data_IF_594516716182
#
_entry.id   IF_594516716182
#
_cell.length_a   1.000
_cell.length_b   1.000
_cell.length_c   1.000
_cell.angle_alpha   90.00
_cell.angle_beta   90.00
_cell.angle_gamma   90.00
#
_symmetry.space_group_name_H-M   'P 1'
#
loop_
_entity.id
_entity.type
_entity.pdbx_description
1 polymer ?
#
# COMPACT_ATOMS: atom_id res chain seq x y z
N UNK A 1 -31.99 8.24 -3.69
CA UNK A 1 -30.51 9.06 -3.79
C UNK A 1 -30.10 10.83 -4.04
N UNK A 2 -28.89 10.99 -2.98
CA UNK A 2 -28.75 12.62 -3.56
C UNK A 2 -28.07 12.67 -4.53
N UNK A 3 -27.61 14.06 -5.23
CA UNK A 3 -26.95 14.61 -6.01
C UNK A 3 -26.00 15.51 -5.77
N UNK A 4 -24.70 15.43 -5.68
CA UNK A 4 -23.80 17.08 -5.57
C UNK A 4 -23.77 17.41 -7.34
N UNK A 5 -23.87 18.74 -7.31
CA UNK A 5 -23.98 19.86 -8.60
C UNK A 5 -22.35 20.46 -8.17
N UNK A 6 -21.86 20.86 -9.54
CA UNK A 6 -20.85 21.76 -9.55
C UNK A 6 -21.68 22.62 -10.63
N UNK A 7 -21.11 24.07 -10.67
CA UNK A 7 -21.28 25.23 -11.90
C UNK A 7 -20.20 24.43 -13.04
N UNK A 8 -20.81 24.28 -14.15
CA UNK A 8 -19.75 24.58 -15.48
C UNK A 8 -19.10 25.61 -15.67
N UNK A 9 -18.24 25.96 -16.77
CA UNK A 9 -17.98 27.19 -16.88
C UNK A 9 -18.45 28.12 -17.47
N UNK A 10 -20.16 27.77 -18.13
CA UNK A 10 -21.22 28.41 -17.84
C UNK A 10 -22.74 28.60 -16.97
N UNK A 11 -21.83 28.61 -15.97
CA UNK A 11 -22.62 28.54 -14.78
C UNK A 11 -23.89 27.17 -14.92
N UNK A 12 -23.81 26.28 -15.43
CA UNK A 12 -25.10 25.65 -15.58
C UNK A 12 -24.49 24.35 -14.44
N UNK A 13 -25.60 23.78 -13.99
CA UNK A 13 -25.84 22.76 -13.00
C UNK A 13 -25.31 21.68 -13.61
N UNK A 14 -23.53 20.85 -13.49
CA UNK A 14 -23.09 19.64 -13.43
C UNK A 14 -23.65 19.07 -12.28
N UNK A 15 -23.79 17.34 -12.10
CA UNK A 15 -23.69 16.55 -12.02
C UNK A 15 -22.24 16.38 -11.28
N UNK A 16 -22.00 15.99 -10.31
CA UNK A 16 -20.54 15.83 -10.21
C UNK A 16 -20.51 14.56 -9.22
N UNK A 17 -21.28 14.10 -8.43
CA UNK A 17 -21.22 13.15 -7.67
C UNK A 17 -22.91 12.27 -7.20
N UNK A 18 -22.82 11.27 -7.40
CA UNK A 18 -23.72 10.46 -6.45
C UNK A 18 -23.66 10.72 -4.93
N UNK A 19 -24.74 10.06 -4.33
CA UNK A 19 -24.94 10.83 -2.97
C UNK A 19 -25.69 9.39 -2.08
N UNK A 20 -25.33 8.50 -1.83
CA UNK A 20 -26.31 6.93 -1.47
C UNK A 20 -26.71 7.48 0.20
N UNK A 21 -27.85 7.51 0.60
CA UNK A 21 -28.35 7.90 1.93
C UNK A 21 -27.91 6.45 2.98
N UNK A 22 -28.21 6.81 4.16
CA UNK A 22 -28.11 5.40 4.80
C UNK A 22 -28.48 4.35 4.36
N UNK A 23 -29.90 4.57 3.90
CA UNK A 23 -30.94 3.50 3.60
C UNK A 23 -30.74 2.82 1.94
N UNK A 24 -29.78 3.45 1.33
CA UNK A 24 -29.28 3.00 -0.04
C UNK A 24 -28.02 2.74 -0.19
N UNK A 25 -27.84 2.03 1.08
CA UNK A 25 -25.76 1.55 1.68
C UNK A 25 -26.26 0.02 2.03
N UNK A 26 -25.44 -0.60 2.05
CA UNK A 26 -25.51 -1.63 3.05
C UNK A 26 -24.31 -1.26 4.40
N UNK A 27 -23.58 -0.37 4.55
CA UNK A 27 -22.94 -0.02 5.66
C UNK A 27 -23.46 -0.01 6.94
N UNK A 28 -23.31 -0.70 7.76
CA UNK A 28 -23.80 -0.39 9.43
C UNK A 28 -22.72 0.44 10.17
N UNK A 29 -23.23 1.30 10.54
CA UNK A 29 -22.22 2.46 11.53
C UNK A 29 -21.26 1.81 12.70
N UNK A 30 -22.38 0.37 13.46
CA UNK A 30 -21.76 -0.61 14.41
C UNK A 30 -20.10 -1.32 13.74
N UNK A 31 -20.01 -1.58 12.24
CA UNK A 31 -18.99 -2.12 11.82
C UNK A 31 -17.51 -0.99 11.87
N UNK A 32 -17.72 0.26 12.01
CA UNK A 32 -16.98 1.25 11.99
C UNK A 32 -16.14 1.35 13.54
N UNK A 33 -14.81 1.49 13.28
CA UNK A 33 -14.01 1.00 14.41
C UNK A 33 -14.20 2.72 15.10
N UNK A 34 -15.15 2.17 16.66
CA UNK A 34 -15.34 3.82 17.65
C UNK A 34 -13.99 4.99 17.30
N UNK A 35 -12.70 4.19 16.98
CA UNK A 35 -11.47 5.43 17.26
C UNK A 35 -11.25 6.17 15.94
N UNK A 36 -11.45 5.40 14.82
CA UNK A 36 -11.49 6.26 13.43
C UNK A 36 -12.51 7.35 13.58
N UNK A 37 -14.00 6.85 14.28
CA UNK A 37 -15.23 7.86 14.65
C UNK A 37 -14.58 8.97 15.31
N UNK A 38 -14.13 8.90 16.22
CA UNK A 38 -13.30 9.70 17.23
C UNK A 38 -12.85 10.64 16.09
N UNK A 39 -11.35 10.51 15.42
CA UNK A 39 -10.27 11.20 14.56
C UNK A 39 -11.31 12.08 13.66
N UNK A 40 -13.05 11.46 12.92
CA UNK A 40 -13.40 11.70 12.30
C UNK A 40 -13.88 13.18 12.86
N UNK A 41 -14.92 12.52 13.67
CA UNK A 41 -15.88 13.93 14.86
C UNK A 41 -14.80 15.08 15.01
N UNK A 42 -13.70 14.65 15.52
CA UNK A 42 -12.73 15.61 16.40
C UNK A 42 -12.22 16.69 14.97
N UNK A 43 -11.86 16.07 13.68
CA UNK A 43 -11.38 16.78 12.60
C UNK A 43 -12.96 18.03 12.34
N UNK A 44 -14.14 17.45 12.30
CA UNK A 44 -15.59 17.94 12.21
C UNK A 44 -15.60 19.17 12.97
N UNK A 45 -15.49 19.33 14.50
CA UNK A 45 -15.68 20.03 15.14
C UNK A 45 -14.70 20.89 15.18
N UNK A 46 -13.39 20.95 14.51
CA UNK A 46 -12.58 21.63 13.84
C UNK A 46 -12.54 22.49 12.68
N UNK A 47 -14.42 22.00 12.44
CA UNK A 47 -14.39 22.97 11.00
C UNK A 47 -13.44 22.35 9.56
N UNK A 48 -13.23 20.98 9.66
CA UNK A 48 -12.23 20.21 8.80
C UNK A 48 -13.90 18.77 8.23
N UNK A 49 -13.51 18.64 6.56
CA UNK A 49 -14.41 17.24 6.18
C UNK A 49 -13.36 16.08 6.43
N UNK A 50 -14.31 15.24 6.85
CA UNK A 50 -13.10 13.83 7.04
C UNK A 50 -13.92 13.03 6.80
N UNK A 51 -13.09 11.46 6.15
CA UNK A 51 -14.26 10.55 5.34
C UNK A 51 -13.01 9.25 5.51
N UNK A 52 -13.83 8.32 5.82
CA UNK A 52 -13.07 6.53 5.50
C UNK A 52 -13.14 6.82 3.89
N UNK A 53 -12.11 6.53 3.74
CA UNK A 53 -12.22 5.97 2.23
C UNK A 53 -11.32 4.56 1.81
N UNK A 54 -11.30 4.42 0.67
CA UNK A 54 -10.32 2.97 -0.01
C UNK A 54 -10.85 1.71 0.51
N UNK A 55 -9.98 1.04 1.14
CA UNK A 55 -10.61 -0.62 1.32
C UNK A 55 -11.39 -1.06 2.04
N UNK A 56 -11.43 0.08 2.97
CA UNK A 56 -12.47 -0.04 3.93
C UNK A 56 -13.35 0.15 3.28
N UNK A 57 -14.10 1.46 3.05
CA UNK A 57 -15.49 1.46 2.23
C UNK A 57 -15.72 0.26 1.77
N UNK A 58 -14.64 0.07 0.81
CA UNK A 58 -15.60 -1.37 -0.69
C UNK A 58 -16.06 -2.31 0.38
N UNK A 59 -14.89 -2.99 1.19
CA UNK A 59 -14.93 -4.54 2.15
C UNK A 59 -16.19 -4.02 3.19
N UNK A 60 -16.65 -2.78 3.53
CA UNK A 60 -18.11 -2.23 4.38
C UNK A 60 -19.19 -2.74 3.74
N UNK A 61 -19.18 -2.10 2.57
CA UNK A 61 -20.47 -2.31 1.19
C UNK A 61 -20.43 -4.05 0.98
N UNK A 62 -19.41 -4.46 0.96
CA UNK A 62 -19.56 -6.29 0.29
C UNK A 62 -19.78 -7.01 1.71
N UNK A 63 -20.26 -6.03 2.92
CA UNK A 63 -19.99 -6.92 3.90
C UNK A 63 -19.06 -7.41 5.06
N UNK A 64 -18.03 -7.35 4.38
CA UNK A 64 -16.88 -7.86 5.16
C UNK A 64 -16.37 -6.57 5.89
N UNK A 65 -15.59 -7.55 6.94
CA UNK A 65 -15.16 -6.43 8.02
C UNK A 65 -13.60 -5.46 7.62
N UNK A 66 -13.28 -4.13 7.43
CA UNK A 66 -12.12 -3.80 7.29
C UNK A 66 -10.75 -4.49 8.16
N UNK A 67 -9.62 -4.31 7.38
CA UNK A 67 -8.83 -4.82 8.58
C UNK A 67 -8.25 -3.64 8.89
N UNK A 68 -8.30 -2.36 8.15
CA UNK A 68 -7.36 -0.62 8.44
C UNK A 68 -8.44 0.40 7.94
N UNK A 69 -8.52 1.16 8.52
CA UNK A 69 -9.08 1.85 8.55
C UNK A 69 -8.52 3.46 7.82
N UNK A 70 -8.48 4.01 6.60
CA UNK A 70 -8.14 4.68 5.95
C UNK A 70 -8.98 6.08 6.23
N UNK A 71 -8.22 7.61 6.43
CA UNK A 71 -9.09 8.49 6.76
C UNK A 71 -8.52 9.78 5.62
N UNK A 72 -9.51 10.19 5.06
CA UNK A 72 -8.89 11.51 4.45
C UNK A 72 -9.73 12.54 4.68
N UNK A 73 -8.95 13.79 4.60
CA UNK A 73 -9.80 15.37 4.86
C UNK A 73 -9.09 16.34 4.73
N UNK A 74 -9.90 17.28 4.23
CA UNK A 74 -9.36 18.95 3.81
C UNK A 74 -8.29 19.70 5.04
N UNK A 75 -8.48 18.94 6.01
CA UNK A 75 -7.13 19.22 6.98
C UNK A 75 -5.77 19.52 6.31
N UNK A 76 -4.48 20.03 6.51
CA UNK A 76 -3.87 19.88 6.30
C UNK A 76 -2.67 19.41 7.10
N UNK A 77 -1.70 18.59 6.88
CA UNK A 77 -0.86 17.61 8.06
C UNK A 77 -0.24 18.08 8.72
N UNK A 78 -0.22 19.52 9.02
CA UNK A 78 0.53 20.47 10.46
C UNK A 78 -0.97 20.34 10.97
N UNK A 79 -2.50 21.04 10.33
CA UNK A 79 -3.49 21.09 10.96
C UNK A 79 -3.77 19.73 12.18
N UNK A 80 -3.53 18.45 11.40
CA UNK A 80 -4.06 17.24 12.14
C UNK A 80 -2.79 17.79 12.54
N UNK A 81 -1.35 17.34 12.88
CA UNK A 81 -0.79 17.16 13.70
C UNK A 81 -1.53 18.09 15.13
N UNK A 82 -1.62 19.48 15.08
CA UNK A 82 -1.91 20.46 16.09
C UNK A 82 -2.99 19.77 16.88
N UNK A 83 -4.46 19.08 15.95
CA UNK A 83 -5.40 18.62 16.91
C UNK A 83 -4.85 17.04 17.64
N UNK A 84 -4.03 16.58 16.79
CA UNK A 84 -3.69 14.86 17.48
C UNK A 84 -2.12 15.06 17.96
N UNK A 85 -1.59 15.26 19.19
CA UNK A 85 -0.35 15.49 19.38
C UNK A 85 0.35 14.01 19.08
N UNK A 86 -0.51 12.74 19.47
CA UNK A 86 -0.26 11.60 19.27
C UNK A 86 -0.21 11.14 18.11
N UNK A 87 0.74 11.91 17.30
CA UNK A 87 0.91 11.71 15.82
C UNK A 87 1.73 11.64 15.16
N UNK A 88 2.01 11.30 14.34
CA UNK A 88 3.39 11.69 13.13
C UNK A 88 3.38 12.01 12.06
N UNK A 89 3.83 12.72 11.17
CA UNK A 89 3.97 12.42 9.91
C UNK A 89 4.78 11.93 9.20
N UNK A 90 4.18 11.07 8.53
CA UNK A 90 5.40 10.28 7.97
C UNK A 90 4.85 10.23 5.82
N UNK A 91 5.99 10.34 5.60
CA UNK A 91 6.58 10.18 3.77
C UNK A 91 7.17 11.70 3.66
N UNK A 92 8.06 11.88 2.67
CA UNK A 92 8.46 13.29 2.36
C UNK A 92 7.95 13.77 1.44
N UNK A 93 7.18 12.50 0.18
CA UNK A 93 6.37 13.64 -1.06
C UNK A 93 4.35 13.23 -0.81
N UNK A 94 4.16 11.97 -0.30
CA UNK A 94 3.15 11.73 0.34
C UNK A 94 2.75 11.99 2.12
N UNK A 95 2.57 13.22 2.51
CA UNK A 95 2.54 13.13 3.68
C UNK A 95 1.81 12.66 4.50
N UNK A 96 1.36 11.77 4.68
CA UNK A 96 0.12 11.14 5.73
C UNK A 96 0.47 11.24 7.33
N UNK A 97 -0.37 11.08 8.07
CA UNK A 97 -0.47 11.73 9.56
C UNK A 97 -0.96 10.17 10.10
N UNK A 98 0.10 9.50 10.58
CA UNK A 98 -0.22 8.17 11.43
C UNK A 98 -0.57 8.71 12.59
N UNK A 99 -1.36 8.47 13.66
CA UNK A 99 -2.72 8.85 14.60
C UNK A 99 -2.13 7.88 15.38
N UNK A 100 -1.95 7.75 17.05
CA UNK A 100 -1.93 6.49 17.79
C UNK A 100 -2.47 6.31 19.29
N UNK A 101 -3.54 5.46 18.77
CA UNK A 101 -4.33 4.81 19.53
C UNK A 101 -4.37 3.67 20.41
N UNK A 102 -3.17 3.51 21.43
CA UNK A 102 -2.49 2.49 22.24
C UNK A 102 -1.75 1.83 20.95
N UNK A 103 -2.35 0.61 20.41
CA UNK A 103 -1.12 -0.40 19.45
C UNK A 103 -1.85 -0.09 18.25
N UNK A 104 -2.93 0.54 17.98
CA UNK A 104 -3.72 1.43 16.55
C UNK A 104 -2.94 2.11 16.15
N UNK A 105 -2.74 2.21 14.84
CA UNK A 105 -2.33 3.20 14.27
C UNK A 105 -3.81 3.21 12.74
N UNK A 106 -3.80 4.61 12.71
CA UNK A 106 -4.76 5.11 11.84
C UNK A 106 -3.87 6.05 10.74
N UNK A 107 -4.08 5.86 9.46
CA UNK A 107 -3.21 6.66 8.48
C UNK A 107 -4.55 7.55 8.40
N UNK A 108 -4.20 9.22 8.14
CA UNK A 108 -5.12 10.15 8.18
C UNK A 108 -4.32 11.01 6.96
N UNK A 109 -4.92 11.12 5.23
CA UNK A 109 -4.57 11.43 4.43
C UNK A 109 -4.94 13.39 4.38
N UNK A 110 -4.45 13.65 3.90
CA UNK A 110 -5.11 15.51 3.00
C UNK A 110 -5.32 14.69 1.69
N UNK A 111 -6.51 15.83 1.24
CA UNK A 111 -6.84 15.18 -0.41
C UNK A 111 -5.80 15.71 -1.11
N UNK A 112 -5.76 15.44 -1.98
CA UNK A 112 -4.99 15.31 -3.16
C UNK A 112 -4.52 16.48 -4.80
N UNK A 113 -4.43 17.37 -4.99
CA UNK A 113 -4.83 18.13 -6.36
C UNK A 113 -4.16 17.61 -7.03
N UNK A 114 -4.41 17.76 -8.66
CA UNK A 114 -4.15 17.52 -9.51
C UNK A 114 -3.36 18.34 -10.38
N UNK A 115 -3.34 20.10 -9.61
CA UNK A 115 -2.47 20.66 -10.18
C UNK A 115 -0.79 20.16 -10.35
N UNK A 116 -0.07 19.41 -9.78
CA UNK A 116 1.18 18.83 -9.71
C UNK A 116 1.32 17.50 -10.07
N UNK A 117 0.57 17.24 -10.78
CA UNK A 117 0.61 15.55 -10.88
C UNK A 117 1.02 14.43 -10.35
N UNK A 118 1.42 13.69 -10.19
CA UNK A 118 1.42 12.81 -9.32
C UNK A 118 2.18 12.92 -7.94
N UNK A 119 3.40 13.78 -7.89
CA UNK A 119 4.71 14.61 -7.17
C UNK A 119 4.16 15.34 -6.35
N UNK A 120 2.81 16.41 -6.87
CA UNK A 120 2.49 17.59 -5.73
C UNK A 120 2.52 17.21 -4.50
N UNK A 121 2.60 18.60 -3.66
CA UNK A 121 2.28 18.73 -2.18
C UNK A 121 0.90 19.51 -2.00
N UNK A 122 0.21 20.05 -3.28
CA UNK A 122 -0.77 20.81 -3.50
C UNK A 122 -2.05 20.03 -2.83
N UNK A 123 -3.27 20.79 -1.95
CA UNK A 123 -3.88 20.25 -1.32
C UNK A 123 -4.97 20.37 -1.89
N UNK A 124 -5.90 19.39 -2.48
CA UNK A 124 -7.07 19.43 -3.43
C UNK A 124 -8.45 19.71 -2.69
N UNK A 125 -9.46 19.39 -3.87
CA UNK A 125 -10.97 19.38 -3.43
C UNK A 125 -10.91 17.62 -3.13
N UNK A 126 -11.94 16.85 -3.36
CA UNK A 126 -12.38 15.90 -2.84
C UNK A 126 -12.85 15.12 -4.49
N UNK A 127 -13.14 16.22 -5.17
CA UNK A 127 -13.11 15.64 -6.48
C UNK A 127 -11.94 14.94 -7.34
N UNK A 128 -11.05 16.31 -7.15
CA UNK A 128 -9.30 16.24 -7.41
C UNK A 128 -8.90 14.80 -6.48
N UNK A 129 -8.96 14.42 -5.49
CA UNK A 129 -8.35 13.45 -4.81
C UNK A 129 -9.24 11.90 -5.31
N UNK A 130 -10.38 11.64 -5.84
CA UNK A 130 -11.31 10.63 -6.84
C UNK A 130 -10.25 10.23 -7.82
N UNK A 131 -9.49 11.02 -8.76
CA UNK A 131 -9.39 11.24 -10.07
C UNK A 131 -7.21 10.80 -9.98
N UNK A 132 -7.52 11.01 -9.12
CA UNK A 132 -6.04 10.33 -8.58
C UNK A 132 -5.83 8.72 -8.21
N UNK A 133 -7.13 8.34 -7.72
CA UNK A 133 -7.07 6.97 -7.26
C UNK A 133 -7.57 5.66 -8.53
N UNK A 134 -6.73 4.65 -7.94
CA UNK A 134 -6.54 3.56 -9.07
C UNK A 134 -7.81 3.03 -9.76
N UNK A 135 -8.85 2.68 -8.76
CA UNK A 135 -9.81 2.06 -9.05
C UNK A 135 -11.19 2.55 -8.35
N UNK A 136 -12.71 2.21 -9.11
CA UNK A 136 -13.60 3.12 -8.90
C UNK A 136 -13.84 2.35 -7.67
N UNK A 137 -13.73 1.18 -7.54
CA UNK A 137 -14.00 0.31 -5.92
C UNK A 137 -13.10 0.86 -4.54
N UNK A 138 -12.31 1.53 -4.91
CA UNK A 138 -10.90 2.43 -3.89
C UNK A 138 -11.14 3.73 -3.67
N UNK A 139 -12.62 4.55 -4.86
CA UNK A 139 -12.44 5.86 -4.80
C UNK A 139 -13.86 6.22 -4.24
N UNK A 140 -14.46 5.65 -3.31
CA UNK A 140 -15.97 5.75 -2.52
C UNK A 140 -15.07 6.43 -1.46
N UNK A 141 -15.82 7.80 -0.47
CA UNK A 141 -15.79 8.10 0.85
C UNK A 141 -17.30 8.08 1.33
N UNK A 142 -16.66 7.38 2.94
CA UNK A 142 -18.37 7.24 3.41
C UNK A 142 -17.98 8.14 4.43
N UNK A 143 -19.08 9.09 4.86
CA UNK A 143 -19.21 9.70 5.90
C UNK A 143 -19.93 9.18 7.14
N UNK A 144 -19.53 8.51 8.30
CA UNK A 144 -19.80 8.21 9.45
C UNK A 144 -20.74 8.43 10.45
N UNK A 145 -21.08 10.03 10.04
CA UNK A 145 -21.60 11.00 11.13
C UNK A 145 -22.64 11.19 10.51
N UNK A 146 -22.88 11.70 8.83
CA UNK A 146 -24.32 11.63 8.19
C UNK A 146 -24.55 10.57 7.85
N UNK A 147 -23.93 9.24 7.65
CA UNK A 147 -24.16 8.18 7.36
C UNK A 147 -24.41 7.99 5.87
N UNK A 148 -23.28 8.42 5.20
CA UNK A 148 -23.56 8.42 3.50
C UNK A 148 -22.35 8.42 2.86
N UNK A 149 -22.40 7.71 1.29
CA UNK A 149 -21.76 6.91 0.57
C UNK A 149 -21.50 8.22 -0.34
N UNK A 150 -20.52 8.81 -0.47
CA UNK A 150 -19.87 9.83 -2.10
C UNK A 150 -19.13 9.01 -3.02
N UNK A 151 -19.70 8.84 -4.27
CA UNK A 151 -19.46 8.26 -5.16
C UNK A 151 -19.12 9.47 -6.66
N UNK A 152 -18.67 9.66 -6.88
CA UNK A 152 -17.97 10.49 -8.20
C UNK A 152 -17.62 10.00 -9.31
N UNK A 153 -17.38 7.82 -9.01
CA UNK A 153 -16.54 7.60 -10.67
C UNK A 153 -18.03 6.52 -10.56
N UNK A 154 -19.28 5.73 -9.72
CA UNK A 154 -20.36 4.70 -9.67
C UNK A 154 -19.46 3.87 -9.32
N UNK A 155 -18.42 3.91 -8.25
CA UNK A 155 -17.84 2.74 -7.78
C UNK A 155 -18.92 1.95 -7.31
N UNK A 156 -20.35 2.71 -6.36
CA UNK A 156 -20.71 1.74 -6.08
C UNK A 156 -21.57 0.85 -6.92
N UNK A 157 -21.92 1.14 -8.36
CA UNK A 157 -22.46 0.34 -9.36
C UNK A 157 -21.41 -0.39 -9.39
N UNK A 158 -20.32 -0.21 -9.95
CA UNK A 158 -19.09 -1.26 -10.18
C UNK A 158 -19.36 -2.59 -9.60
N UNK A 159 -19.11 -1.87 -8.26
CA UNK A 159 -18.86 -2.88 -6.88
C UNK A 159 -20.15 -4.20 -7.07
N UNK A 160 -21.41 -3.28 -7.31
CA UNK A 160 -22.16 -4.06 -7.34
C UNK A 160 -22.55 -5.17 -8.41
N UNK A 161 -22.08 -4.70 -9.68
CA UNK A 161 -21.71 -5.41 -10.80
C UNK A 161 -20.65 -6.63 -10.67
N UNK A 162 -19.85 -6.47 -9.75
CA UNK A 162 -18.67 -7.59 -9.26
C UNK A 162 -17.67 -7.19 -10.43
N UNK A 163 -17.47 -5.83 -10.95
CA UNK A 163 -16.21 -5.44 -12.34
C UNK A 163 -15.17 -4.29 -11.06
N UNK A 164 -13.95 -4.63 -11.50
CA UNK A 164 -13.19 -3.95 -11.84
C UNK A 164 -12.85 -2.71 -12.44
N UNK A 165 -12.66 -1.54 -12.83
CA UNK A 165 -12.95 -0.81 -13.06
C UNK A 165 -12.06 0.55 -12.62
N UNK A 166 -10.78 1.21 -14.21
CA UNK A 166 -10.10 1.91 -13.61
C UNK A 166 -10.81 3.24 -13.48
N UNK A 167 -10.48 4.26 -12.84
CA UNK A 167 -10.94 5.68 -12.58
C UNK A 167 -10.31 6.66 -13.51
N UNK A 168 -9.01 6.17 -13.76
CA UNK A 168 -8.12 7.05 -14.97
C UNK A 168 -8.50 5.78 -16.52
N UNK A 169 -8.20 6.57 -17.52
CA UNK A 169 -8.61 6.08 -18.62
C UNK A 169 -6.99 5.25 -19.02
N UNK A 170 -7.86 4.26 -19.73
CA UNK A 170 -7.41 3.02 -20.11
C UNK A 170 -5.57 3.34 -20.50
N UNK A 171 -5.72 4.29 -21.41
CA UNK A 171 -4.31 4.81 -22.29
C UNK A 171 -3.32 5.78 -21.57
N UNK A 172 -4.33 5.61 -20.02
CA UNK A 172 -2.89 6.47 -19.22
C UNK A 172 -2.85 6.08 -18.06
N UNK A 173 -3.55 5.53 -17.31
CA UNK A 173 -3.40 4.80 -15.91
C UNK A 173 -2.24 3.91 -15.94
N UNK A 174 -2.23 3.14 -16.61
CA UNK A 174 -0.76 2.33 -16.40
C UNK A 174 0.81 2.63 -16.96
N UNK A 175 0.35 4.10 -18.11
CA UNK A 175 1.92 4.54 -18.46
C UNK A 175 2.12 5.80 -16.78
N UNK A 176 1.22 6.51 -16.10
CA UNK A 176 1.44 7.41 -14.96
C UNK A 176 1.74 6.33 -13.75
N UNK A 177 1.19 5.21 -13.50
CA UNK A 177 1.66 4.37 -12.63
C UNK A 177 1.78 2.96 -13.11
N UNK A 178 2.93 2.30 -13.51
CA UNK A 178 2.56 0.80 -14.18
C UNK A 178 2.07 -0.47 -13.12
N UNK A 179 2.27 -0.01 -11.64
CA UNK A 179 2.38 -0.74 -10.14
C UNK A 179 1.17 -0.64 -10.46
N UNK A 180 -0.16 0.39 -11.11
CA UNK A 180 -1.73 -0.11 -10.95
C UNK A 180 -1.98 -1.05 -11.75
N UNK A 181 -1.39 -1.96 -12.90
CA UNK A 181 -1.04 -2.94 -13.37
C UNK A 181 -1.02 -4.40 -11.98
N UNK A 182 -0.48 -4.48 -11.33
CA UNK A 182 -0.11 -5.28 -10.09
C UNK A 182 -1.28 -5.06 -9.31
N UNK A 183 -2.07 -3.97 -9.08
CA UNK A 183 -3.16 -3.55 -8.39
C UNK A 183 -4.28 -3.77 -8.99
N UNK A 184 -4.07 -3.85 -9.92
CA UNK A 184 -5.52 -4.28 -10.62
C UNK A 184 -5.88 -5.99 -10.72
N UNK A 185 -4.90 -6.83 -11.02
CA UNK A 185 -4.52 -8.19 -10.84
C UNK A 185 -5.11 -8.60 -8.99
N UNK A 186 -4.60 -7.91 -8.24
CA UNK A 186 -4.26 -8.06 -6.64
C UNK A 186 -6.30 -8.27 -6.56
N UNK A 187 -6.41 -6.63 -6.96
CA UNK A 187 -7.74 -6.44 -6.62
C UNK A 187 -8.84 -7.65 -7.14
N UNK A 188 -9.01 -7.93 -8.38
CA UNK A 188 -9.79 -8.45 -9.32
C UNK A 188 -9.54 -9.83 -8.54
N UNK A 189 -8.67 -10.61 -8.22
CA UNK A 189 -8.07 -11.99 -7.97
C UNK A 189 -8.47 -12.32 -6.13
N UNK A 190 -8.43 -10.79 -5.38
CA UNK A 190 -9.04 -10.55 -3.55
C UNK A 190 -9.95 -10.51 -3.54
N UNK A 191 -10.56 -9.89 -4.57
CA UNK A 191 -12.24 -9.62 -4.14
C UNK A 191 -13.42 -10.13 -4.84
N UNK A 192 -12.85 -11.32 -6.20
CA UNK A 192 -13.35 -11.70 -6.62
C UNK A 192 -14.31 -11.56 -8.27
N UNK A 193 -14.01 -10.17 -8.14
CA UNK A 193 -14.25 -9.42 -9.10
C UNK A 193 -14.01 -9.35 -10.65
N UNK A 194 -14.48 -9.50 -11.47
CA UNK A 194 -14.34 -9.78 -12.97
C UNK A 194 -13.28 -8.41 -13.28
N UNK A 195 -11.82 -8.86 -14.00
CA UNK A 195 -11.20 -8.31 -14.69
C UNK A 195 -12.02 -8.25 -16.27
N UNK A 196 -12.81 -6.73 -16.56
CA UNK A 196 -13.29 -6.86 -18.29
C UNK A 196 -11.83 -6.83 -19.07
N UNK A 197 -12.21 -7.50 -20.06
CA UNK A 197 -11.59 -7.95 -21.30
C UNK A 197 -10.64 -6.52 -21.78
N UNK A 198 -11.43 -5.51 -22.09
CA UNK A 198 -10.71 -4.49 -22.43
C UNK A 198 -9.45 -3.74 -21.28
N UNK A 199 -9.64 -4.17 -19.57
CA UNK A 199 -8.44 -3.83 -18.66
C UNK A 199 -7.28 -4.82 -19.06
N UNK A 200 -8.10 -5.96 -19.02
CA UNK A 200 -7.00 -7.04 -18.91
C UNK A 200 -6.27 -6.75 -20.00
N UNK A 201 -6.96 -6.88 -21.42
CA UNK A 201 -5.78 -6.57 -22.90
C UNK A 201 -4.65 -5.26 -22.30
N UNK A 202 -5.76 -4.21 -21.75
CA UNK A 202 -4.26 -3.23 -21.60
C UNK A 202 -3.41 -3.20 -21.08
N UNK A 203 -3.47 -4.32 -19.91
CA UNK A 203 -2.70 -4.88 -18.72
C UNK A 203 -1.53 -5.75 -19.62
N UNK A 204 -1.61 -7.00 -20.59
CA UNK A 204 -1.17 -7.51 -21.17
C UNK A 204 0.18 -6.73 -22.48
N UNK A 205 -0.72 -5.50 -23.13
CA UNK A 205 0.19 -4.46 -24.07
C UNK A 205 0.66 -3.52 -22.79
N UNK A 206 0.37 -3.40 -21.95
CA UNK A 206 1.25 -2.46 -21.20
C UNK A 206 2.57 -2.84 -20.05
N UNK A 207 2.51 -4.28 -19.92
CA UNK A 207 3.10 -5.47 -18.85
C UNK A 207 4.62 -4.94 -18.68
N UNK A 208 4.91 -4.78 -19.99
CA UNK A 208 6.68 -4.54 -19.84
C UNK A 208 7.12 -2.96 -19.60
N UNK A 209 6.03 -2.15 -19.16
CA UNK A 209 6.16 -1.07 -18.29
C UNK A 209 6.65 -1.14 -16.91
N UNK A 210 6.17 -2.62 -16.13
CA UNK A 210 6.66 -2.97 -14.78
C UNK A 210 8.15 -2.96 -14.89
N UNK A 211 9.23 -3.27 -16.21
CA UNK A 211 10.62 -3.55 -15.91
C UNK A 211 11.72 -2.10 -15.30
N UNK A 212 11.03 -0.58 -15.92
CA UNK A 212 11.61 0.56 -15.18
C UNK A 212 11.19 0.33 -13.64
N UNK A 213 10.45 -0.37 -13.29
CA UNK A 213 9.58 0.59 -12.06
C UNK A 213 10.77 -0.10 -10.64
N UNK A 214 11.01 0.99 -9.85
CA UNK A 214 11.89 0.33 -9.02
C UNK A 214 11.69 -0.86 -8.01
N UNK A 215 12.89 -1.56 -8.05
CA UNK A 215 13.00 -2.91 -7.18
C UNK A 215 11.82 -3.12 -5.15
N UNK A 216 11.66 -1.60 -5.09
CA UNK A 216 10.93 -1.81 -3.69
C UNK A 216 9.63 -1.43 -3.63
N UNK A 217 9.54 -1.14 -4.60
CA UNK A 217 7.98 -1.03 -5.32
C UNK A 217 7.05 -2.35 -5.38
N UNK A 218 7.88 -2.72 -6.38
CA UNK A 218 7.61 -4.20 -6.77
C UNK A 218 7.61 -5.37 -5.29
N UNK A 219 8.73 -5.03 -4.42
CA UNK A 219 8.80 -5.74 -3.20
C UNK A 219 7.25 -5.34 -2.01
N UNK A 220 7.21 -4.19 -1.62
CA UNK A 220 5.85 -3.76 -1.43
C UNK A 220 4.61 -4.37 -1.83
N UNK A 221 4.44 -4.70 -3.33
CA UNK A 221 3.05 -5.30 -3.67
C UNK A 221 3.23 -6.64 -3.73
N UNK A 222 4.66 -6.95 -4.01
CA UNK A 222 4.66 -8.95 -3.76
C UNK A 222 4.18 -9.21 -2.42
N UNK A 223 4.70 -8.22 -1.26
CA UNK A 223 4.66 -8.78 0.54
C UNK A 223 3.20 -8.49 -0.02
N UNK A 224 2.45 -7.60 0.07
CA UNK A 224 1.22 -7.87 -0.13
C UNK A 224 0.08 -8.69 -0.45
N UNK A 225 1.25 -9.41 -1.33
CA UNK A 225 0.20 -10.35 -2.41
C UNK A 225 0.42 -11.93 -1.53
N UNK A 226 1.67 -11.43 -0.60
CA UNK A 226 1.53 -12.87 0.08
C UNK A 226 1.20 -12.68 1.70
N UNK A 227 0.88 -11.65 2.47
CA UNK A 227 0.17 -11.25 3.08
C UNK A 227 -1.74 -11.53 2.68
N UNK A 228 -1.97 -11.37 1.24
CA UNK A 228 -3.48 -11.83 1.07
C UNK A 228 -4.48 -12.29 1.69
N UNK A 229 -3.73 -13.99 1.74
CA UNK A 229 -4.81 -14.90 2.07
C UNK A 229 -5.10 -15.37 0.50
N UNK A 230 -4.80 -14.77 -0.56
CA UNK A 230 -5.45 -14.92 -2.09
C UNK A 230 -4.40 -15.48 -3.04
N UNK A 231 -3.04 -15.47 -2.15
CA UNK A 231 -1.57 -15.41 -3.41
C UNK A 231 -1.58 -16.37 -4.35
N UNK A 232 -2.58 -17.45 -4.01
CA UNK A 232 -2.53 -18.41 -5.62
C UNK A 232 -3.61 -18.11 -6.30
N UNK A 233 -4.25 -17.19 -5.69
CA UNK A 233 -5.52 -16.51 -6.97
C UNK A 233 -4.90 -15.23 -7.82
N UNK A 234 -4.06 -14.90 -7.23
CA UNK A 234 -3.11 -13.32 -7.48
C UNK A 234 -2.07 -13.58 -8.32
N UNK A 235 -1.85 -15.16 -7.96
CA UNK A 235 -0.22 -15.29 -8.62
C UNK A 235 -0.48 -15.66 -10.14
N UNK A 236 -1.95 -16.90 -10.07
CA UNK A 236 -2.82 -17.64 -11.59
C UNK A 236 -3.65 -16.15 -12.22
N UNK A 237 -3.34 -15.15 -11.75
CA UNK A 237 -4.15 -14.21 -12.47
C UNK A 237 -2.93 -13.58 -13.27
N UNK A 238 -1.91 -13.44 -12.51
CA UNK A 238 -0.63 -12.82 -12.78
C UNK A 238 0.37 -13.24 -13.93
N UNK A 239 0.22 -14.62 -13.89
CA UNK A 239 0.89 -15.56 -15.04
C UNK A 239 0.14 -15.21 -16.16
N UNK A 240 -1.31 -15.64 -16.00
CA UNK A 240 -2.38 -15.40 -17.00
C UNK A 240 -2.25 -14.09 -17.84
N UNK A 241 -1.66 -12.79 -17.38
CA UNK A 241 -1.19 -11.56 -17.50
C UNK A 241 -0.05 -10.87 -17.67
N UNK A 242 1.14 -11.98 -18.19
CA UNK A 242 2.33 -11.67 -18.03
C UNK A 242 3.01 -10.51 -16.99
N UNK A 243 2.09 -10.18 -15.59
CA UNK A 243 3.06 -9.59 -14.54
C UNK A 243 3.94 -10.15 -14.07
N UNK A 244 3.89 -11.23 -13.97
CA UNK A 244 4.21 -12.35 -12.74
C UNK A 244 5.78 -12.24 -13.10
N UNK A 245 6.11 -12.26 -14.55
CA UNK A 245 7.41 -12.49 -14.78
C UNK A 245 8.27 -11.21 -14.84
N UNK A 246 7.53 -10.11 -13.87
CA UNK A 246 8.53 -8.89 -13.81
C UNK A 246 8.55 -8.91 -12.08
N UNK A 247 7.85 -9.77 -11.22
CA UNK A 247 7.75 -9.73 -9.67
C UNK A 247 9.13 -10.57 -9.71
N UNK A 248 8.89 -12.23 -10.40
CA UNK A 248 9.29 -13.10 -9.78
C UNK A 248 9.86 -13.70 -11.60
N UNK A 249 11.07 -13.12 -11.91
CA UNK A 249 11.62 -13.50 -13.54
C UNK A 249 12.15 -15.32 -13.26
N UNK A 250 12.91 -15.54 -12.31
CA UNK A 250 13.46 -16.76 -11.82
C UNK A 250 12.47 -18.03 -11.93
N UNK A 251 11.39 -17.71 -11.14
CA UNK A 251 10.43 -18.37 -10.98
C UNK A 251 9.57 -18.70 -12.24
N UNK A 252 9.20 -17.44 -12.84
CA UNK A 252 8.79 -17.66 -14.07
C UNK A 252 9.52 -19.33 -15.16
N UNK A 253 10.62 -17.88 -15.10
CA UNK A 253 11.81 -19.22 -15.89
C UNK A 253 11.29 -20.84 -15.75
N UNK A 254 11.45 -21.12 -14.44
CA UNK A 254 11.27 -22.29 -13.79
C UNK A 254 9.62 -23.08 -14.35
N UNK A 255 8.93 -22.54 -13.79
CA UNK A 255 7.60 -22.44 -14.50
C UNK A 255 7.83 -22.50 -15.44
N UNK A 256 8.16 -22.57 -16.78
CA UNK A 256 8.22 -22.73 -17.83
C UNK A 256 9.15 -24.28 -18.79
N UNK A 257 10.06 -24.39 -17.87
CA UNK A 257 11.38 -25.45 -18.03
C UNK A 257 11.23 -26.57 -17.38
N UNK A 258 10.23 -27.04 -16.08
CA UNK A 258 10.07 -28.12 -15.44
C UNK A 258 9.04 -28.43 -15.26
N UNK A 259 8.46 -29.71 -15.71
CA UNK A 259 7.38 -29.99 -16.01
C UNK A 259 6.82 -30.33 -13.99
N UNK A 260 5.89 -29.97 -14.29
CA UNK A 260 5.45 -30.46 -12.62
C UNK A 260 5.69 -29.17 -11.29
N UNK A 261 6.75 -28.31 -11.87
CA UNK A 261 7.09 -27.36 -11.14
C UNK A 261 5.69 -26.42 -11.02
N UNK A 262 5.25 -25.65 -11.80
CA UNK A 262 4.10 -25.38 -11.47
C UNK A 262 2.86 -25.60 -10.90
N UNK A 263 2.82 -26.61 -10.65
CA UNK A 263 2.09 -27.64 -9.63
C UNK A 263 2.34 -27.71 -8.78
N UNK A 264 3.52 -27.85 -7.89
CA UNK A 264 4.09 -28.06 -7.08
C UNK A 264 4.00 -26.50 -6.14
N UNK A 265 4.67 -25.43 -7.08
CA UNK A 265 4.60 -24.14 -6.79
C UNK A 265 3.29 -23.63 -6.82
N UNK A 266 2.37 -23.47 -6.93
CA UNK A 266 0.82 -22.80 -7.24
C UNK A 266 0.06 -23.72 -5.99
N UNK A 267 0.53 -25.22 -5.74
CA UNK A 267 0.00 -25.94 -4.09
C UNK A 267 1.19 -25.09 -3.44
N UNK A 268 1.88 -24.93 -2.99
CA UNK A 268 3.02 -24.37 -1.87
C UNK A 268 2.14 -22.75 -2.02
N UNK A 269 1.82 -22.12 -2.72
CA UNK A 269 1.02 -20.48 -2.79
C UNK A 269 -0.48 -20.86 -1.77
N UNK A 270 -1.16 -22.36 -2.12
CA UNK A 270 -2.41 -22.46 -1.41
C UNK A 270 -2.29 -22.71 -0.11
N UNK A 271 -0.61 -23.77 0.18
CA UNK A 271 -0.40 -23.93 1.36
C UNK A 271 -0.12 -22.69 2.33
N UNK A 272 0.21 -21.86 1.58
CA UNK A 272 0.84 -20.14 2.43
C UNK A 272 -0.48 -19.49 2.32
N UNK A 273 -1.32 -19.54 1.34
CA UNK A 273 -3.34 -19.12 1.98
C UNK A 273 -3.61 -19.52 2.90
N UNK A 274 -3.88 -20.93 3.04
CA UNK A 274 -4.21 -21.56 4.67
C UNK A 274 -3.35 -21.17 5.83
N UNK A 275 -1.94 -21.13 5.61
CA UNK A 275 -1.21 -20.50 6.92
C UNK A 275 -1.50 -19.10 6.96
N UNK A 276 -2.13 -17.82 6.35
CA UNK A 276 -2.55 -16.77 6.55
C UNK A 276 -3.77 -16.99 7.39
N UNK A 277 -4.85 -17.79 6.74
CA UNK A 277 -5.95 -18.21 7.77
C UNK A 277 -5.86 -18.49 9.35
N UNK A 278 -4.80 -19.37 9.19
CA UNK A 278 -4.53 -20.11 10.99
C UNK A 278 -3.86 -18.61 11.55
N UNK A 279 -2.89 -18.34 10.99
CA UNK A 279 -1.42 -17.22 11.79
C UNK A 279 -1.58 -16.00 10.80
N UNK A 280 -1.93 -14.84 10.87
CA UNK A 280 -1.87 -13.78 10.04
C UNK A 280 -1.12 -13.17 10.48
N UNK A 281 -0.41 -13.42 11.57
CA UNK A 281 0.80 -12.02 12.08
C UNK A 281 1.75 -13.33 11.77
N UNK A 282 1.67 -14.40 10.95
CA UNK A 282 3.25 -14.93 10.80
C UNK A 282 4.30 -14.03 10.26
N UNK A 283 5.84 -14.09 10.74
CA UNK A 283 6.52 -13.33 9.87
C UNK A 283 6.68 -13.94 8.43
N UNK A 284 7.75 -12.65 7.84
CA UNK A 284 7.51 -12.38 6.47
C UNK A 284 8.44 -13.97 5.74
N UNK A 285 9.92 -14.12 6.92
CA UNK A 285 10.34 -15.39 6.39
C UNK A 285 9.70 -16.30 6.42
N UNK A 286 9.10 -16.75 7.03
CA UNK A 286 7.52 -18.10 7.13
C UNK A 286 6.97 -18.02 5.98
N UNK A 287 6.75 -16.54 5.46
CA UNK A 287 6.14 -16.76 4.22
C UNK A 287 6.28 -16.71 2.60
N UNK A 288 7.98 -16.31 3.04
CA UNK A 288 8.91 -16.64 2.29
C UNK A 288 8.97 -17.90 1.88
N UNK A 289 9.23 -18.65 2.98
CA UNK A 289 9.46 -20.12 2.66
C UNK A 289 8.62 -21.19 1.48
N UNK A 290 7.52 -20.91 1.53
CA UNK A 290 6.44 -21.50 0.77
C UNK A 290 6.87 -21.11 -0.71
N UNK A 291 7.35 -19.67 -0.60
CA UNK A 291 7.96 -19.13 -2.02
C UNK A 291 9.34 -19.60 -2.88
N UNK A 292 10.42 -19.66 -1.93
CA UNK A 292 11.35 -20.38 -2.22
C UNK A 292 11.53 -21.97 -2.39
N UNK A 293 10.91 -22.73 -1.71
CA UNK A 293 10.62 -23.75 -0.87
C UNK A 293 10.82 -24.84 -2.34
N UNK A 294 10.12 -25.23 -3.51
CA UNK A 294 10.26 -25.95 -4.36
C UNK A 294 11.63 -25.71 -4.75
N UNK A 295 12.36 -24.24 -5.01
CA UNK A 295 13.68 -23.99 -5.94
C UNK A 295 14.76 -24.47 -5.12
N UNK A 296 14.71 -24.41 -4.27
CA UNK A 296 15.51 -24.85 -3.14
C UNK A 296 15.67 -26.82 -2.86
N UNK A 297 14.61 -27.25 -3.10
CA UNK A 297 13.93 -28.62 -3.02
C UNK A 297 14.40 -28.97 -4.36
N UNK A 298 14.70 -28.41 -5.63
CA UNK A 298 15.00 -28.84 -7.02
C UNK A 298 16.37 -28.64 -7.52
N UNK A 299 17.14 -27.88 -6.29
CA UNK A 299 18.52 -27.24 -6.58
C UNK A 299 19.23 -28.76 -6.47
N UNK A 300 19.34 -29.80 -5.45
CA UNK A 300 19.82 -30.93 -5.56
C UNK A 300 19.47 -32.26 -4.73
N UNK A 301 19.94 -33.10 -4.77
CA UNK A 301 19.27 -34.40 -3.60
C UNK A 301 20.42 -33.86 -2.34
N UNK A 302 19.42 -33.40 -1.47
CA UNK A 302 19.47 -32.82 -0.44
C UNK A 302 20.28 -34.26 0.80
N UNK A 303 19.64 -35.00 0.17
CA UNK A 303 19.93 -36.47 1.15
C UNK A 303 21.58 -37.33 1.27
N UNK A 304 21.55 -37.17 -0.99
CA UNK A 304 23.31 -37.53 -0.40
C UNK A 304 24.21 -36.57 -0.58
N UNK A 305 23.30 -35.01 -0.60
CA UNK A 305 24.14 -33.58 -0.29
C UNK A 305 24.72 -33.25 0.84
N UNK A 306 23.98 -33.91 1.61
CA UNK A 306 24.26 -33.62 3.05
C UNK A 306 25.27 -35.23 3.57
N UNK A 307 25.14 -36.44 2.84
CA UNK A 307 26.00 -37.08 3.48
C UNK A 307 27.36 -36.88 2.79
N UNK A 308 27.64 -36.45 1.42
CA UNK A 308 29.16 -36.41 0.84
C UNK A 308 29.27 -34.87 1.61
N UNK A 309 28.74 -33.78 2.08
CA UNK A 309 29.35 -32.53 2.48
C UNK A 309 28.42 -32.12 3.64
N UNK A 310 28.78 -32.73 4.64
CA UNK A 310 28.05 -32.86 6.37
C UNK A 310 28.14 -31.18 7.08
N UNK A 311 29.26 -30.36 6.14
CA UNK A 311 29.34 -29.30 6.76
C UNK A 311 28.02 -28.10 6.39
N UNK A 312 26.92 -27.59 7.55
CA UNK A 312 25.38 -27.08 6.86
C UNK A 312 26.10 -26.02 7.22
N UNK A 313 27.47 -24.96 7.49
CA UNK A 313 27.36 -23.74 6.92
C UNK A 313 27.97 -23.18 5.78
N UNK A 314 28.40 -24.23 5.13
CA UNK A 314 28.46 -23.87 3.20
C UNK A 314 27.75 -24.65 2.49
N UNK A 315 26.65 -25.46 2.70
CA UNK A 315 25.92 -25.65 2.22
C UNK A 315 24.75 -24.55 2.20
N UNK A 316 24.04 -24.04 3.13
CA UNK A 316 23.83 -22.62 3.90
C UNK A 316 24.64 -21.60 2.75
N UNK A 317 25.79 -21.50 2.99
CA UNK A 317 26.58 -20.18 1.96
C UNK A 317 26.17 -20.46 0.35
N UNK A 318 26.38 -21.37 -0.06
CA UNK A 318 25.70 -22.06 -1.52
C UNK A 318 24.42 -21.87 -1.93
N UNK A 319 23.46 -22.02 -0.87
CA UNK A 319 21.88 -21.72 -0.98
C UNK A 319 21.73 -20.62 -1.09
N UNK A 320 22.22 -19.56 -0.14
CA UNK A 320 22.05 -18.15 -0.04
C UNK A 320 22.15 -17.52 -1.53
N UNK A 321 23.08 -17.71 -2.02
CA UNK A 321 23.70 -17.18 -3.13
C UNK A 321 22.69 -17.15 -4.25
N UNK A 322 22.30 -18.29 -4.19
CA UNK A 322 21.01 -18.97 -5.50
C UNK A 322 19.83 -18.20 -5.37
N UNK A 323 19.27 -18.53 -3.43
CA UNK A 323 17.95 -18.07 -3.26
C UNK A 323 17.87 -16.47 -3.63
N UNK A 324 18.88 -16.03 -3.09
CA UNK A 324 18.93 -14.24 -3.25
C UNK A 324 18.58 -13.81 -4.96
N UNK A 325 19.81 -14.60 -5.53
CA UNK A 325 19.11 -14.13 -7.23
C UNK A 325 17.67 -14.65 -7.57
N UNK A 326 17.62 -16.16 -7.13
CA UNK A 326 16.04 -16.39 -7.50
C UNK A 326 15.09 -15.41 -7.33
N UNK A 327 15.23 -14.99 -5.87
CA UNK A 327 14.10 -13.73 -5.26
C UNK A 327 14.16 -12.50 -6.15
N UNK A 328 15.12 -12.35 -6.83
CA UNK A 328 14.98 -10.57 -7.40
C UNK A 328 14.05 -10.53 -8.76
N UNK A 329 13.76 -9.66 -8.96
CA UNK A 329 13.97 -8.12 -8.27
C UNK A 329 13.43 -7.91 -7.06
N UNK A 330 12.44 -8.73 -6.36
CA UNK A 330 12.27 -8.48 -4.46
C UNK A 330 13.54 -8.30 -4.18
N UNK A 331 13.16 -7.52 -2.64
CA UNK A 331 14.65 -7.28 -1.87
C UNK A 331 13.83 -7.19 -0.58
N UNK A 332 13.78 -8.21 -0.37
CA UNK A 332 12.94 -8.18 1.42
C UNK A 332 14.61 -8.38 2.09
N UNK A 333 14.12 -7.76 3.50
CA UNK A 333 14.82 -7.80 4.34
C UNK A 333 15.69 -8.98 4.84
N UNK A 334 17.06 -9.15 4.92
CA UNK A 334 17.95 -9.81 5.04
C UNK A 334 17.77 -10.96 5.95
N UNK A 335 17.32 -10.71 7.14
CA UNK A 335 16.71 -11.46 8.48
C UNK A 335 15.50 -12.85 7.77
N UNK A 336 15.17 -12.06 7.09
CA UNK A 336 13.91 -13.03 6.48
C UNK A 336 14.07 -13.99 5.65
N UNK A 337 14.83 -13.67 4.56
CA UNK A 337 15.29 -14.16 4.13
C UNK A 337 16.01 -15.71 4.51
N UNK A 338 16.49 -15.25 5.32
CA UNK A 338 17.91 -16.15 6.40
C UNK A 338 16.73 -16.94 7.06
N UNK A 339 15.93 -16.81 7.34
CA UNK A 339 15.12 -17.53 8.22
C UNK A 339 14.35 -18.22 7.17
N UNK A 340 13.59 -17.65 5.95
CA UNK A 340 12.96 -18.63 5.03
C UNK A 340 13.58 -19.91 4.54
N UNK A 341 15.10 -19.44 4.36
CA UNK A 341 16.02 -20.41 3.82
C UNK A 341 16.45 -21.34 4.60
N UNK A 342 17.08 -21.01 5.82
CA UNK A 342 17.21 -22.06 6.99
C UNK A 342 15.83 -22.95 7.33
N UNK A 343 14.98 -22.71 7.68
CA UNK A 343 13.32 -23.23 7.29
C UNK A 343 13.06 -24.06 6.21
N UNK A 344 13.55 -23.72 5.27
CA UNK A 344 13.39 -25.07 3.72
C UNK A 344 14.47 -25.98 4.02
N UNK A 345 16.15 -25.80 4.35
CA UNK A 345 16.79 -26.42 4.66
C UNK A 345 16.61 -27.48 5.75
N UNK A 346 15.95 -27.08 6.58
CA UNK A 346 15.31 -28.07 8.26
C UNK A 346 15.05 -28.96 7.78
N UNK A 347 13.73 -28.12 6.64
CA UNK A 347 12.58 -29.59 6.26
C UNK A 347 13.43 -30.44 5.37
N UNK A 348 14.46 -30.08 4.43
CA UNK A 348 14.64 -31.12 4.08
C UNK A 348 16.36 -32.05 4.31
N UNK A 349 16.04 -31.57 5.75
CA UNK A 349 17.08 -32.66 6.24
C UNK A 349 18.43 -32.08 6.92
N UNK A 350 18.50 -30.94 6.64
CA UNK A 350 20.10 -30.31 6.75
C UNK A 350 20.05 -29.30 8.44
N UNK A 351 21.23 -29.59 9.08
CA UNK A 351 20.85 -29.27 10.79
C UNK A 351 21.14 -27.89 10.74
N UNK A 352 20.71 -27.24 10.28
CA UNK A 352 20.83 -25.76 10.37
C UNK A 352 19.89 -25.33 11.61
N UNK A 353 20.62 -24.06 12.44
CA UNK A 353 20.27 -23.30 13.48
C UNK A 353 19.40 -21.97 13.05
N UNK A 354 18.09 -21.45 13.32
CA UNK A 354 17.54 -21.07 12.96
C UNK A 354 17.49 -19.59 13.96
N UNK A 355 18.29 -18.31 13.13
CA UNK A 355 18.40 -16.94 14.01
C UNK A 355 17.20 -16.58 14.79
N UNK A 356 17.50 -16.28 16.21
CA UNK A 356 16.57 -16.05 17.28
C UNK A 356 16.31 -14.84 16.94
N UNK A 357 16.87 -13.89 15.97
CA UNK A 357 16.53 -13.12 16.25
C UNK A 357 15.15 -12.32 15.03
N UNK A 358 15.04 -13.63 14.21
CA UNK A 358 13.63 -13.43 13.29
C UNK A 358 12.42 -13.56 14.25
N UNK A 359 12.44 -13.86 15.52
CA UNK A 359 11.11 -14.31 16.49
C UNK A 359 10.79 -12.52 17.12
N UNK A 360 11.96 -11.96 16.94
CA UNK A 360 11.94 -10.40 17.89
C UNK A 360 11.43 -9.28 16.61
N UNK A 361 9.89 -9.37 16.55
CA UNK A 361 9.01 -8.58 15.35
C UNK A 361 7.97 -8.13 16.16
N UNK A 362 8.04 -7.93 17.98
CA UNK A 362 7.18 -6.71 18.08
C UNK A 362 7.33 -6.54 19.39
N UNK A 363 8.82 -6.05 19.63
CA UNK A 363 9.67 -5.12 20.92
C UNK A 363 10.65 -4.34 20.46
N UNK A 364 10.35 -3.50 19.73
CA UNK A 364 11.04 -1.93 19.83
C UNK A 364 10.95 -1.55 21.04
N UNK A 365 11.56 -2.04 22.16
CA UNK A 365 11.78 -0.65 23.20
C UNK A 365 11.95 0.42 22.13
N UNK A 366 11.74 1.26 23.21
CA UNK A 366 11.92 2.85 23.09
C UNK A 366 13.43 2.63 23.62
N UNK A 367 14.30 3.06 23.17
CA UNK A 367 15.43 3.77 23.11
C UNK A 367 15.27 5.56 23.04
N UNK A 368 15.78 5.48 24.26
CA UNK A 368 15.36 7.03 24.44
C UNK A 368 16.91 6.77 23.75
N UNK A 369 17.01 7.89 22.70
CA UNK A 369 18.39 8.44 22.18
C UNK A 369 18.24 9.88 22.98
N UNK A 370 19.33 9.95 23.52
CA UNK A 370 19.65 11.16 24.17
C UNK A 370 20.29 11.81 23.15
N UNK A 371 19.93 13.25 22.80
CA UNK A 371 21.12 13.85 21.85
C UNK A 371 22.28 13.79 22.33
N UNK A 372 22.89 13.65 21.46
CA UNK A 372 24.30 14.11 21.38
C UNK A 372 24.94 13.85 19.69
N UNK A 373 24.67 15.33 19.70
CA UNK A 373 25.82 15.42 17.84
C UNK A 373 26.91 15.14 17.85
N UNK A 374 27.19 14.62 16.91
CA UNK A 374 28.62 14.66 16.83
C UNK A 374 29.38 15.95 16.49
N UNK A 375 30.51 15.89 17.41
CA UNK A 375 31.28 17.02 17.26
C UNK A 375 32.20 17.42 15.50
N UNK A 376 32.44 18.34 14.80
CA UNK A 376 33.28 18.59 13.57
C UNK A 376 34.92 18.23 14.19
N UNK A 377 35.25 17.27 13.58
CA UNK A 377 36.57 16.80 13.28
C UNK A 377 37.67 18.27 13.15
N UNK A 378 38.20 18.74 14.27
CA UNK A 378 38.89 20.10 13.70
C UNK A 378 40.54 19.60 12.91
N UNK A 379 40.47 20.19 12.18
CA UNK A 379 41.88 20.81 10.62
C UNK A 379 42.19 21.87 11.28
N UNK A 380 43.75 21.79 11.36
CA UNK A 380 44.49 22.67 11.55
C UNK A 380 44.26 24.43 10.97
N UNK A 381 44.71 24.83 11.71
CA UNK A 381 44.79 26.55 11.38
C UNK A 381 45.73 26.97 10.64
N UNK A 382 45.64 27.62 9.82
CA UNK A 382 46.56 28.85 9.29
C UNK A 382 46.38 30.42 9.03
N UNK A 383 46.54 30.84 9.22
CA UNK A 383 46.32 32.35 10.16
C UNK A 383 45.79 33.16 8.57
N UNK A 384 44.83 34.80 8.47
CA UNK A 384 44.62 35.45 7.53
C UNK A 384 43.49 36.17 8.09
N UNK A 385 43.68 37.72 8.57
CA UNK A 385 42.90 38.55 9.01
C UNK A 385 41.58 39.05 8.19
N UNK A 386 40.84 39.87 9.10
CA UNK A 386 40.17 40.58 8.57
C UNK A 386 38.56 41.19 8.73
N UNK A 387 38.25 42.07 9.33
CA UNK A 387 36.79 43.08 8.90
C UNK A 387 35.47 42.74 9.29
N UNK A 388 35.32 43.09 10.48
CA UNK A 388 33.82 43.74 10.73
C UNK A 388 33.03 43.77 9.28
N UNK A 389 31.44 43.53 9.45
CA UNK A 389 30.90 44.18 8.77
C UNK A 389 29.22 44.23 9.18
N UNK A 390 28.87 44.93 9.92
CA UNK A 390 27.07 45.15 10.26
C UNK A 390 26.38 45.31 9.57
N UNK A 391 25.18 45.13 9.50
CA UNK A 391 23.53 45.62 9.03
C UNK A 391 22.76 44.30 8.32
N UNK A 392 21.49 44.15 8.55
CA UNK A 392 20.51 44.95 9.14
C UNK A 392 19.30 44.19 8.96
N UNK A 393 18.19 44.12 9.60
CA UNK A 393 17.18 43.65 9.60
C UNK A 393 16.18 43.35 8.30
N UNK A 394 15.48 42.50 7.97
CA UNK A 394 14.34 43.36 6.69
C UNK A 394 12.99 42.68 7.18
N UNK A 395 11.96 43.83 7.71
CA UNK A 395 10.61 43.99 7.34
C UNK A 395 9.61 42.72 7.07
N UNK A 396 8.65 42.60 7.99
CA UNK A 396 6.97 42.16 8.15
C UNK A 396 6.89 42.33 6.96
N UNK A 397 6.33 41.89 5.72
CA UNK A 397 4.83 42.08 4.85
C UNK A 397 3.63 41.30 5.29
N UNK A 398 2.65 41.95 5.51
CA UNK A 398 0.69 41.81 5.70
C UNK A 398 0.84 41.72 4.36
N UNK A 399 -0.49 40.37 4.67
CA UNK A 399 -1.48 40.60 3.69
C UNK A 399 -2.34 39.62 4.30
N UNK A 400 -3.43 39.80 4.88
CA UNK A 400 -5.09 40.03 4.21
C UNK A 400 -5.57 38.91 3.45
N UNK A 401 -6.92 38.58 4.00
CA UNK A 401 -7.78 37.79 4.19
C UNK A 401 -8.68 37.67 2.33
N UNK A 402 -9.30 36.41 2.08
CA UNK A 402 -10.03 36.15 1.15
C UNK A 402 -10.96 35.09 1.95
N UNK A 403 -12.02 35.03 2.48
CA UNK A 403 -12.82 34.03 3.17
C UNK A 403 -13.59 34.09 1.48
N UNK A 404 -13.78 33.01 0.48
CA UNK A 404 -15.45 32.90 0.17
C UNK A 404 -15.82 31.48 0.71
N UNK A 405 -17.12 32.16 1.30
CA UNK A 405 -18.13 31.27 1.69
C UNK A 405 -18.76 30.58 0.51
N UNK A 406 -18.88 29.03 0.34
CA UNK A 406 -19.22 28.70 -0.91
C UNK A 406 -21.02 27.84 0.00
N UNK A 407 -22.02 28.47 0.57
CA UNK A 407 -23.11 27.54 1.01
C UNK A 407 -23.59 26.59 -0.13
N UNK A 408 -23.47 25.61 0.32
CA UNK A 408 -24.14 24.18 -0.23
C UNK A 408 -25.67 24.26 -0.30
N UNK A 409 -26.19 24.13 -1.36
CA UNK A 409 -27.36 24.21 -1.40
C UNK A 409 -27.90 22.90 -1.79
N UNK A 410 -28.52 21.66 -0.71
CA UNK A 410 -29.22 20.36 -1.17
C UNK A 410 -30.68 20.54 -1.07
N UNK A 411 -31.03 20.44 -2.30
CA UNK A 411 -32.32 19.88 -3.08
C UNK A 411 -32.76 18.52 -3.29
N UNK A 412 -33.87 18.66 -2.27
CA UNK A 412 -34.86 17.30 -1.88
C UNK A 412 -35.59 17.05 -3.22
N UNK A 413 -35.72 16.19 -4.33
CA UNK A 413 -36.65 16.13 -5.07
C UNK A 413 -36.59 14.30 -5.01
#
# INVERSE_FOLDING_TARGET
MLYRYSADKNGRPVKKAVIYTKNEHPIKKAKIDPDALKIITCLRDNGYNAYIVGGAVRDLIVGKTPKDFDITTDATPARIKKLFHNSRIIGKRFRLVHIFFGDKIFEVSTFRSLADGTVGNRFGTMDEDVMRRDFTLNALYYDPVKEQVIDYVNGVKDIKAKRLMPVIPLDIIFKEDPVRMIRAVKYAAGTGFHLPGKVRRAILKDSALLSPVSPSRLTEELIKILNSGSSYQIVSLALKTNIYMHLQPSACALLYEKPGFEKSYLENLKKLDALIVVEPEACLGKKLSYIIYDFIASLTDWKKETEENPNPSELYARTWSQCRNFILPMNPPRVELEYAIRTCLKKLGVNTKIPKSAFTGKKRKSASENGETPKPVAEKKKAGQSARKRRKPRQRITEAAVVADAAEVVELV
#
